data_IF_407879844556
#
_entry.id   IF_407879844556
#
_cell.length_a   1.000
_cell.length_b   1.000
_cell.length_c   1.000
_cell.angle_alpha   90.00
_cell.angle_beta   90.00
_cell.angle_gamma   90.00
#
_symmetry.space_group_name_H-M   'P 1'
#
loop_
_entity.id
_entity.type
_entity.pdbx_description
1 polymer ?
#
# COMPACT_ATOMS: atom_id res chain seq x y z
N UNK A 1 -11.27 -24.49 25.17
CA UNK A 1 -11.60 -23.42 24.06
C UNK A 1 -10.36 -22.65 23.76
N UNK A 2 -9.98 -22.56 22.52
CA UNK A 2 -9.48 -21.87 22.00
C UNK A 2 -9.36 -19.48 22.39
N UNK A 3 -9.64 -19.40 23.51
CA UNK A 3 -9.44 -18.24 23.30
C UNK A 3 -8.79 -17.47 23.08
N UNK A 4 -9.09 -16.55 21.99
CA UNK A 4 -7.58 -15.48 22.23
C UNK A 4 -8.19 -14.35 22.24
N UNK A 5 -7.47 -12.99 22.49
CA UNK A 5 -8.04 -11.62 22.85
C UNK A 5 -8.29 -11.01 21.67
N UNK A 6 -7.46 -11.05 20.73
CA UNK A 6 -7.55 -10.69 19.19
C UNK A 6 -7.30 -11.91 18.00
N UNK A 7 -8.46 -11.56 17.14
CA UNK A 7 -8.21 -12.36 15.58
C UNK A 7 -8.00 -11.68 14.95
N UNK A 8 -6.62 -11.55 14.38
CA UNK A 8 -6.45 -10.56 12.86
C UNK A 8 -6.91 -11.86 11.84
N UNK A 9 -7.39 -10.78 10.87
CA UNK A 9 -8.01 -11.52 9.31
C UNK A 9 -7.24 -11.22 7.98
N UNK A 10 -6.02 -12.04 8.04
CA UNK A 10 -5.46 -11.34 6.72
C UNK A 10 -3.62 -11.69 7.21
N UNK A 11 -2.92 -11.92 6.82
CA UNK A 11 -1.48 -12.30 6.95
C UNK A 11 -0.72 -11.16 5.60
N UNK A 12 -1.52 -10.00 5.07
CA UNK A 12 -0.70 -9.09 4.32
C UNK A 12 0.48 -8.29 5.49
N UNK A 13 0.72 -7.16 5.10
CA UNK A 13 1.42 -6.25 5.91
C UNK A 13 1.03 -5.20 6.55
N UNK A 14 -0.18 -5.14 6.36
CA UNK A 14 -1.26 -4.52 7.44
C UNK A 14 -1.45 -5.16 8.44
N UNK A 15 -2.08 -6.45 8.15
CA UNK A 15 -2.45 -7.55 9.29
C UNK A 15 -1.07 -8.04 10.34
N UNK A 16 0.00 -8.46 9.40
CA UNK A 16 1.21 -8.84 10.47
C UNK A 16 1.87 -7.83 10.80
N UNK A 17 2.01 -5.90 10.53
CA UNK A 17 2.09 -5.39 11.47
C UNK A 17 1.15 -4.93 12.61
N UNK A 18 -0.33 -5.56 12.63
CA UNK A 18 -1.32 -5.32 13.83
C UNK A 18 -0.50 -5.96 14.32
N UNK A 19 -1.05 -7.64 13.82
CA UNK A 19 -0.25 -8.35 14.79
C UNK A 19 0.90 -8.46 15.97
N UNK A 20 1.95 -8.19 15.25
CA UNK A 20 3.28 -7.47 16.12
C UNK A 20 2.98 -6.51 16.90
N UNK A 21 2.33 -5.59 16.34
CA UNK A 21 2.23 -4.27 17.68
C UNK A 21 1.19 -4.95 18.86
N UNK A 22 0.05 -5.66 18.30
CA UNK A 22 -0.45 -6.10 19.68
C UNK A 22 -0.21 -7.32 20.45
N UNK A 23 1.14 -7.84 19.78
CA UNK A 23 2.01 -8.95 20.51
C UNK A 23 2.77 -8.01 21.52
N UNK A 24 3.54 -7.02 20.97
CA UNK A 24 4.22 -6.18 22.34
C UNK A 24 3.76 -5.36 22.85
N UNK A 25 2.00 -5.40 22.84
CA UNK A 25 1.82 -5.01 24.14
C UNK A 25 0.72 -6.12 25.21
N UNK A 26 1.35 -7.42 24.63
CA UNK A 26 0.80 -8.20 25.53
C UNK A 26 -0.25 -9.59 25.22
N UNK A 27 -0.80 -8.98 23.95
CA UNK A 27 -1.94 -9.42 23.97
C UNK A 27 -1.74 -10.67 23.12
N UNK A 28 -2.85 -12.07 23.47
CA UNK A 28 -2.69 -13.38 22.93
C UNK A 28 -3.62 -13.06 21.15
N UNK A 29 -2.69 -12.73 20.93
CA UNK A 29 -3.56 -12.62 19.10
C UNK A 29 -3.25 -14.04 18.05
N UNK A 30 -4.34 -14.31 17.63
CA UNK A 30 -4.23 -15.28 16.40
C UNK A 30 -4.74 -14.41 15.28
N UNK A 31 -3.64 -14.42 13.93
CA UNK A 31 -3.54 -13.99 12.84
C UNK A 31 -4.06 -15.28 11.71
N UNK A 32 -4.80 -14.80 11.29
CA UNK A 32 -5.18 -15.30 9.63
C UNK A 32 -5.22 -15.47 8.49
N UNK A 33 -4.44 -16.57 7.77
CA UNK A 33 -4.48 -16.16 6.66
C UNK A 33 -4.78 -17.06 5.87
N UNK A 34 -5.26 -17.18 4.84
CA UNK A 34 -5.94 -18.37 3.55
C UNK A 34 -4.97 -19.01 2.52
N UNK A 35 -3.96 -17.88 2.61
CA UNK A 35 -2.90 -18.47 1.48
C UNK A 35 -1.38 -18.21 2.77
N UNK A 36 -0.27 -17.85 1.94
CA UNK A 36 1.27 -17.37 2.19
C UNK A 36 0.89 -15.94 2.50
N UNK A 37 1.70 -15.68 3.70
CA UNK A 37 2.09 -14.32 4.48
C UNK A 37 2.11 -13.14 3.33
N UNK A 38 1.52 -12.17 3.05
CA UNK A 38 2.31 -11.43 2.09
C UNK A 38 2.08 -11.85 0.94
N UNK A 39 0.63 -12.89 0.54
CA UNK A 39 0.54 -13.56 -1.17
C UNK A 39 -0.77 -12.16 -1.32
N UNK A 40 -1.38 -11.51 -1.16
CA UNK A 40 -1.99 -10.87 -1.03
C UNK A 40 -1.47 -9.05 -2.17
N UNK A 41 -1.64 -8.17 -2.11
CA UNK A 41 -0.84 -6.66 -2.57
C UNK A 41 0.10 -6.70 -2.10
N UNK A 42 0.56 -6.86 -1.01
CA UNK A 42 1.84 -6.69 -0.29
C UNK A 42 3.22 -7.36 -1.26
N UNK A 43 2.79 -8.53 -1.32
CA UNK A 43 3.76 -9.10 -2.63
C UNK A 43 3.47 -8.89 -3.80
N UNK A 44 2.60 -7.65 -4.44
CA UNK A 44 2.34 -7.57 -5.86
C UNK A 44 2.80 -6.17 -5.63
N UNK A 45 3.75 -4.97 -4.81
CA UNK A 45 3.62 -3.97 -5.32
C UNK A 45 5.16 -3.05 -5.21
N UNK A 46 5.44 -2.74 -4.98
CA UNK A 46 6.40 -2.01 -5.41
C UNK A 46 7.05 -1.66 -3.80
N UNK A 47 8.46 -1.22 -2.97
CA UNK A 47 8.74 -1.19 -1.88
C UNK A 47 8.54 0.85 -1.31
N UNK A 48 8.52 1.57 -2.65
CA UNK A 48 8.80 2.85 -2.53
C UNK A 48 8.06 3.30 -1.00
N UNK A 49 8.72 4.05 -0.31
CA UNK A 49 8.61 4.70 1.33
C UNK A 49 8.88 6.16 1.12
N UNK A 50 8.10 6.64 0.67
CA UNK A 50 8.52 8.10 0.42
C UNK A 50 7.12 9.59 0.33
N UNK A 51 7.45 10.52 0.42
CA UNK A 51 6.06 11.74 0.57
C UNK A 51 6.04 11.88 -0.55
N UNK A 52 6.69 12.04 -1.71
CA UNK A 52 5.98 11.95 -3.18
C UNK A 52 4.92 11.80 -3.97
N UNK A 53 4.32 10.60 -3.00
CA UNK A 53 3.30 9.73 -3.54
C UNK A 53 2.19 10.43 -2.96
N UNK A 54 2.07 11.20 -1.73
CA UNK A 54 1.18 10.96 -0.92
C UNK A 54 0.17 12.88 -1.16
N UNK A 55 -1.01 12.60 -0.92
CA UNK A 55 -1.91 13.49 -0.94
C UNK A 55 -1.51 14.45 0.14
N UNK A 56 -1.62 15.48 0.25
CA UNK A 56 -1.84 16.92 1.17
C UNK A 56 -2.33 16.59 2.29
N UNK A 57 -2.10 16.92 3.62
CA UNK A 57 -3.25 16.97 4.36
C UNK A 57 -3.00 15.27 5.58
N UNK A 58 -3.90 15.01 6.03
CA UNK A 58 -4.04 13.72 6.58
C UNK A 58 -3.28 12.40 6.21
N UNK A 59 -3.56 11.91 4.59
CA UNK A 59 -2.69 10.97 4.47
C UNK A 59 -0.90 11.52 4.77
N UNK A 60 -0.60 12.90 4.11
CA UNK A 60 0.85 13.06 4.38
C UNK A 60 1.41 13.18 5.93
N UNK A 61 0.66 13.59 6.96
CA UNK A 61 0.79 13.38 8.07
C UNK A 61 0.81 12.10 8.75
N UNK A 62 -0.15 11.17 8.49
CA UNK A 62 0.12 9.45 8.66
C UNK A 62 1.64 9.24 8.10
N UNK A 63 1.85 9.59 7.06
CA UNK A 63 3.00 8.97 6.08
C UNK A 63 4.70 9.21 7.01
N UNK A 64 4.38 10.92 7.42
CA UNK A 64 5.80 11.36 8.23
C UNK A 64 5.49 10.71 9.16
N UNK A 65 4.93 10.46 9.97
CA UNK A 65 5.46 9.58 11.03
C UNK A 65 5.29 8.23 11.35
N UNK A 66 4.74 7.26 10.06
CA UNK A 66 4.97 6.01 9.60
C UNK A 66 6.72 6.58 8.83
N UNK A 67 7.20 7.18 7.66
CA UNK A 67 8.56 6.81 7.52
C UNK A 67 9.32 7.12 8.53
N UNK A 68 9.14 8.16 9.72
CA UNK A 68 10.06 8.06 10.76
C UNK A 68 10.48 6.50 11.35
N UNK A 69 9.48 5.80 11.44
CA UNK A 69 9.54 4.75 12.48
C UNK A 69 10.76 3.65 11.27
N UNK A 70 10.44 3.67 10.27
CA UNK A 70 11.26 2.77 9.28
C UNK A 70 12.73 2.80 9.79
N UNK A 71 13.58 4.07 10.00
CA UNK A 71 15.13 4.11 10.51
C UNK A 71 15.54 3.14 11.83
N UNK A 72 14.35 2.69 12.42
CA UNK A 72 14.61 1.86 13.84
C UNK A 72 13.85 0.53 13.55
N UNK A 73 13.06 -0.06 12.36
CA UNK A 73 12.41 -1.01 12.28
C UNK A 73 13.26 -2.53 11.73
N UNK A 74 14.25 -2.18 11.57
CA UNK A 74 15.11 -3.49 11.17
C UNK A 74 15.51 -4.10 12.32
N UNK A 75 16.15 -3.23 13.39
CA UNK A 75 16.69 -3.70 14.57
C UNK A 75 15.64 -4.12 15.46
N UNK A 76 14.05 -3.04 15.65
CA UNK A 76 13.22 -3.47 16.35
C UNK A 76 12.45 -4.98 15.85
N UNK A 77 12.39 -5.17 15.23
CA UNK A 77 11.85 -6.57 14.15
C UNK A 77 12.88 -8.20 14.72
N UNK A 78 14.09 -7.06 14.76
CA UNK A 78 15.13 -7.98 14.48
C UNK A 78 15.60 -8.61 13.18
N UNK A 79 15.30 -8.26 12.00
CA UNK A 79 15.44 -9.04 10.76
C UNK A 79 15.40 -7.54 9.80
N UNK A 80 16.63 -7.88 8.98
CA UNK A 80 16.68 -6.96 8.13
C UNK A 80 15.14 -6.94 7.07
N UNK A 81 15.00 -5.87 6.82
CA UNK A 81 13.91 -5.38 5.53
C UNK A 81 14.45 -4.97 4.87
N UNK A 82 15.84 -5.02 4.40
CA UNK A 82 16.12 -4.19 3.06
C UNK A 82 16.09 -2.71 3.09
N UNK A 83 15.86 -1.98 4.51
CA UNK A 83 15.27 -0.91 4.08
C UNK A 83 16.16 0.44 3.46
N UNK A 84 16.09 0.89 2.49
CA UNK A 84 17.32 2.04 1.73
C UNK A 84 16.62 3.11 2.43
N UNK A 85 17.17 4.02 3.83
CA UNK A 85 17.08 5.51 3.18
C UNK A 85 17.36 6.73 2.37
N UNK A 86 17.01 7.14 2.53
CA UNK A 86 17.43 8.63 1.46
C UNK A 86 18.26 8.08 0.07
N UNK A 87 17.14 6.70 -0.68
CA UNK A 87 17.69 6.60 -2.09
C UNK A 87 17.17 7.21 -2.82
N UNK A 88 16.05 8.48 -2.68
CA UNK A 88 15.46 9.67 -3.58
C UNK A 88 14.20 8.94 -4.42
N UNK A 89 13.40 9.85 -4.40
CA UNK A 89 12.48 9.97 -5.24
C UNK A 89 12.28 10.54 -6.14
N UNK A 90 11.79 10.30 -7.59
CA UNK A 90 11.50 11.60 -8.61
C UNK A 90 10.39 11.18 -9.84
N UNK A 91 10.14 12.28 -10.07
CA UNK A 91 8.26 12.33 -10.59
C UNK A 91 8.92 13.31 -11.73
N UNK A 92 9.44 12.87 -12.78
CA UNK A 92 9.73 13.16 -14.03
C UNK A 92 8.67 13.67 -14.73
N UNK A 93 8.20 14.92 -15.53
CA UNK A 93 7.07 15.75 -15.93
C UNK A 93 7.31 15.29 -17.69
N UNK A 94 6.68 14.63 -18.64
CA UNK A 94 6.44 14.95 -19.99
C UNK A 94 6.28 16.02 -20.66
N UNK A 95 5.13 16.67 -19.86
CA UNK A 95 4.42 17.91 -20.27
C UNK A 95 4.64 18.61 -19.62
N UNK A 96 4.47 20.33 -20.15
CA UNK A 96 4.37 21.33 -19.20
C UNK A 96 2.84 21.44 -18.42
N UNK A 97 1.60 21.10 -18.48
CA UNK A 97 1.09 20.74 -17.89
C UNK A 97 1.15 20.17 -16.97
N UNK A 98 1.48 18.51 -17.15
CA UNK A 98 2.25 17.67 -15.89
C UNK A 98 3.14 18.06 -14.95
N UNK A 99 3.92 19.26 -15.47
CA UNK A 99 5.52 20.43 -14.81
C UNK A 99 4.28 21.19 -13.86
N UNK A 100 3.54 21.68 -14.50
CA UNK A 100 2.60 22.96 -13.85
C UNK A 100 1.89 22.35 -12.62
N UNK A 101 1.04 20.97 -12.56
CA UNK A 101 0.40 19.73 -11.92
C UNK A 101 1.34 19.73 -10.62
N UNK A 102 2.08 19.59 -10.96
CA UNK A 102 3.14 19.04 -10.00
C UNK A 102 3.83 20.21 -9.06
N UNK A 103 3.96 20.66 -9.72
CA UNK A 103 4.60 22.51 -8.79
C UNK A 103 3.87 22.53 -7.92
N UNK A 104 2.08 22.72 -8.20
CA UNK A 104 1.07 22.83 -7.08
C UNK A 104 1.11 21.84 -6.27
N UNK A 105 1.33 20.95 -6.54
CA UNK A 105 1.31 19.70 -5.59
C UNK A 105 2.38 19.77 -4.72
N UNK A 106 3.69 19.96 -5.40
CA UNK A 106 4.78 19.91 -4.12
C UNK A 106 4.70 21.48 -3.24
N UNK A 107 4.21 22.32 -3.61
CA UNK A 107 3.70 23.76 -2.87
C UNK A 107 2.84 23.26 -1.55
N UNK A 108 1.86 22.53 -1.75
CA UNK A 108 1.74 21.95 -0.47
C UNK A 108 1.55 20.46 0.26
N UNK A 109 2.45 20.32 -0.62
CA UNK A 109 3.37 18.99 -0.25
C UNK A 109 4.62 19.64 0.92
N UNK A 110 5.18 20.63 0.27
CA UNK A 110 6.36 21.57 1.42
C UNK A 110 5.93 22.35 2.87
N UNK A 111 4.74 22.45 2.67
CA UNK A 111 3.76 22.95 4.04
C UNK A 111 3.40 22.27 4.95
N UNK A 112 3.81 20.59 4.63
CA UNK A 112 3.76 20.10 5.81
C UNK A 112 5.22 19.60 6.37
N UNK A 113 6.28 20.48 5.97
CA UNK A 113 7.53 20.17 6.66
C UNK A 113 8.44 18.74 5.71
N UNK A 114 8.34 18.42 4.28
CA UNK A 114 8.75 17.27 3.85
C UNK A 114 9.89 17.68 2.97
N UNK A 115 11.21 17.65 2.40
CA UNK A 115 12.03 17.88 1.71
C UNK A 115 11.56 17.46 0.09
N UNK A 116 11.10 17.80 -0.38
CA UNK A 116 10.31 18.06 -2.08
C UNK A 116 10.54 19.05 -2.60
N UNK A 117 11.23 18.76 -4.36
CA UNK A 117 11.44 20.37 -4.47
C UNK A 117 11.27 19.83 -6.24
N UNK A 118 10.74 20.92 -7.07
CA UNK A 118 10.76 21.01 -8.33
C UNK A 118 12.80 21.09 -9.08
N UNK A 119 12.79 20.60 -9.61
CA UNK A 119 14.55 20.59 -10.60
C UNK A 119 14.01 20.45 -12.25
N UNK A 120 15.17 21.00 -12.24
CA UNK A 120 15.29 21.43 -14.01
C UNK A 120 15.91 19.71 -14.20
N UNK A 121 15.96 19.30 -15.76
CA UNK A 121 16.28 17.93 -16.29
C UNK A 121 17.54 17.88 -16.51
N UNK A 122 18.75 18.73 -16.60
CA UNK A 122 20.08 18.79 -16.18
C UNK A 122 20.39 17.83 -14.99
N UNK A 123 19.42 18.79 -13.93
CA UNK A 123 20.15 18.29 -12.84
C UNK A 123 19.11 17.09 -12.38
N UNK A 124 17.64 16.68 -12.99
CA UNK A 124 17.69 15.25 -12.64
C UNK A 124 17.96 14.16 -13.73
N UNK A 125 18.81 14.55 -14.63
CA UNK A 125 20.25 13.66 -15.16
C UNK A 125 21.29 13.38 -14.52
N UNK A 126 21.67 14.19 -13.56
CA UNK A 126 22.81 14.28 -13.01
C UNK A 126 22.71 12.96 -12.05
N UNK A 127 21.39 13.61 -11.25
CA UNK A 127 20.93 12.34 -10.16
C UNK A 127 20.61 10.63 -10.57
N UNK A 128 20.19 10.99 -11.84
CA UNK A 128 19.90 9.46 -12.45
C UNK A 128 20.07 9.36 -14.24
N UNK A 129 21.26 9.32 -14.15
CA UNK A 129 22.16 9.45 -15.67
C UNK A 129 21.31 8.52 -17.05
N UNK A 130 20.77 7.77 -16.50
CA UNK A 130 20.10 6.74 -17.85
C UNK A 130 18.56 7.43 -18.34
N UNK A 131 18.44 8.77 -17.27
CA UNK A 131 16.79 9.09 -17.99
C UNK A 131 16.85 10.45 -19.05
N UNK A 132 15.89 10.09 -19.77
CA UNK A 132 15.65 10.91 -21.20
C UNK A 132 15.72 12.41 -20.70
N UNK A 133 17.17 12.96 -21.33
CA UNK A 133 17.17 14.46 -21.28
C UNK A 133 16.13 14.99 -22.04
N UNK A 134 15.25 14.70 -22.81
CA UNK A 134 14.02 14.95 -23.57
C UNK A 134 12.55 15.68 -22.63
N UNK A 135 12.70 15.29 -21.43
CA UNK A 135 11.45 15.48 -20.55
C UNK A 135 11.70 16.95 -20.35
N UNK A 136 10.70 17.12 -19.54
CA UNK A 136 10.31 18.65 -18.92
C UNK A 136 11.19 19.64 -17.76
N UNK A 137 11.31 18.32 -16.20
CA UNK A 137 11.83 18.30 -16.04
C UNK A 137 11.28 17.45 -14.57
N UNK A 138 11.39 17.58 -13.41
CA UNK A 138 11.07 16.53 -12.32
C UNK A 138 10.73 17.38 -10.85
N UNK A 139 9.80 17.06 -10.23
CA UNK A 139 10.05 16.73 -8.91
C UNK A 139 10.78 15.83 -8.38
N UNK A 140 11.72 15.81 -7.15
CA UNK A 140 12.64 15.37 -6.34
C UNK A 140 12.59 15.70 -5.05
N UNK A 141 12.62 14.41 -4.37
CA UNK A 141 12.71 13.95 -3.13
C UNK A 141 13.64 13.09 -2.51
N UNK A 142 15.07 14.05 -1.96
CA UNK A 142 15.91 13.24 -1.44
C UNK A 142 16.10 12.10 -0.07
N UNK A 143 14.56 12.56 0.25
CA UNK A 143 14.33 11.73 2.03
C UNK A 143 13.67 10.29 1.63
N UNK A 144 13.36 9.98 0.05
CA UNK A 144 12.51 8.89 0.02
C UNK A 144 13.24 7.71 0.19
N UNK A 145 12.59 6.71 0.61
CA UNK A 145 13.53 5.24 0.82
C UNK A 145 12.64 4.25 -0.01
N UNK A 146 13.09 3.10 0.00
CA UNK A 146 12.78 1.80 -0.32
C UNK A 146 13.20 0.88 0.99
N UNK A 147 12.07 -0.27 0.39
CA UNK A 147 12.11 -1.66 1.23
C UNK A 147 11.45 -3.04 0.66
N UNK A 148 11.57 -3.81 0.77
CA UNK A 148 11.00 -5.00 0.58
C UNK A 148 10.16 -5.53 1.22
N UNK A 149 8.68 -5.27 0.67
CA UNK A 149 7.65 -5.29 0.30
C UNK A 149 7.55 -6.49 1.62
N UNK A 150 7.98 -7.98 1.11
CA UNK A 150 7.71 -9.11 1.46
C UNK A 150 9.02 -9.44 2.88
N UNK A 151 10.27 -8.81 2.53
CA UNK A 151 10.93 -9.14 3.83
C UNK A 151 10.24 -7.85 5.03
N UNK A 152 9.54 -6.85 4.49
CA UNK A 152 8.83 -6.20 6.03
C UNK A 152 7.66 -7.19 6.43
N UNK A 153 6.89 -7.98 5.81
CA UNK A 153 5.55 -8.36 5.83
C UNK A 153 6.59 -9.57 7.06
N UNK A 154 7.53 -10.73 6.30
CA UNK A 154 7.64 -11.65 7.06
C UNK A 154 8.52 -11.36 8.45
N UNK A 155 9.49 -10.06 8.27
CA UNK A 155 9.99 -9.36 9.47
C UNK A 155 8.82 -9.48 10.97
N UNK A 156 8.17 -8.68 10.34
CA UNK A 156 6.52 -8.68 11.37
C UNK A 156 6.35 -9.88 11.71
N UNK A 157 5.98 -10.43 10.90
CA UNK A 157 5.29 -11.91 11.22
C UNK A 157 6.38 -13.02 12.25
N UNK A 158 7.53 -12.95 11.53
CA UNK A 158 8.40 -13.48 12.95
C UNK A 158 8.68 -13.03 14.04
N UNK A 159 8.71 -11.03 13.74
CA UNK A 159 8.76 -10.70 15.25
C UNK A 159 7.60 -11.26 16.29
N UNK A 160 5.97 -10.72 15.37
CA UNK A 160 5.09 -11.36 16.32
C UNK A 160 4.94 -12.68 16.86
N UNK A 161 5.79 -13.68 16.27
CA UNK A 161 5.58 -15.59 16.82
C UNK A 161 6.78 -15.67 18.02
N UNK A 162 7.55 -14.75 18.04
CA UNK A 162 8.83 -14.54 18.93
C UNK A 162 7.92 -13.85 20.29
N UNK A 163 6.98 -13.28 20.44
CA UNK A 163 6.07 -12.78 21.27
C UNK A 163 4.96 -13.53 21.52
N UNK A 164 5.35 -14.61 20.90
CA UNK A 164 4.10 -15.64 21.20
C UNK A 164 2.93 -15.69 20.13
N UNK A 165 2.56 -14.47 19.54
CA UNK A 165 0.96 -14.48 18.52
C UNK A 165 1.42 -16.40 17.98
N UNK A 166 -0.05 -16.43 17.56
CA UNK A 166 -0.49 -17.81 16.97
C UNK A 166 -0.64 -17.26 15.70
N UNK A 167 -0.07 -17.95 14.54
CA UNK A 167 -0.73 -17.27 13.02
C UNK A 167 -0.94 -18.99 12.31
N UNK A 168 -2.02 -19.09 11.91
CA UNK A 168 -2.18 -19.91 11.03
C UNK A 168 -2.29 -19.66 9.32
N UNK A 169 -1.66 -20.20 8.69
CA UNK A 169 -1.43 -20.31 7.09
C UNK A 169 -2.77 -21.23 6.52
N UNK A 170 -2.90 -21.20 4.89
CA UNK A 170 -3.96 -21.72 4.86
C UNK A 170 -5.11 -22.10 5.38
N UNK A 171 -5.57 -20.74 5.85
CA UNK A 171 -6.57 -20.87 6.83
C UNK A 171 -7.91 -19.70 6.63
N UNK A 172 -8.86 -20.23 5.85
CA UNK A 172 -9.83 -19.19 5.19
C UNK A 172 -10.96 -18.96 6.66
N UNK A 173 -10.99 -17.83 6.65
CA UNK A 173 -12.25 -17.24 7.16
C UNK A 173 -13.62 -17.23 6.10
N UNK A 174 -14.53 -18.04 6.96
CA UNK A 174 -15.49 -18.03 5.93
C UNK A 174 -17.17 -17.57 6.61
N UNK A 175 -17.04 -17.03 7.95
CA UNK A 175 -18.10 -16.85 8.73
C UNK A 175 -17.44 -15.60 9.55
N UNK A 176 -18.19 -14.31 9.92
CA UNK A 176 -18.07 -13.75 11.10
C UNK A 176 -19.21 -14.43 12.16
N UNK A 177 -18.78 -15.00 13.28
CA UNK A 177 -19.82 -15.23 14.13
C UNK A 177 -19.62 -14.09 15.57
N UNK A 178 -21.19 -14.06 15.11
CA UNK A 178 -22.50 -12.70 15.84
C UNK A 178 -23.49 -13.28 16.70
N UNK A 179 -22.89 -12.94 18.07
CA UNK A 179 -24.03 -13.05 19.15
C UNK A 179 -24.14 -11.79 19.90
N UNK A 180 -25.57 -11.62 19.76
CA UNK A 180 -26.22 -10.31 20.58
C UNK A 180 -25.37 -8.87 20.17
N UNK A 181 -25.63 -8.97 19.30
CA UNK A 181 -24.69 -7.60 17.92
C UNK A 181 -23.39 -7.52 18.46
N UNK A 182 -22.57 -8.24 18.43
CA UNK A 182 -21.52 -8.23 18.78
C UNK A 182 -20.29 -9.22 18.50
N UNK A 183 -20.40 -9.04 17.73
CA UNK A 183 -18.47 -10.09 16.97
C UNK A 183 -17.75 -10.67 18.29
N UNK A 184 -18.24 -12.28 18.29
CA UNK A 184 -17.28 -13.45 19.22
C UNK A 184 -16.33 -13.88 18.46
N UNK A 185 -16.28 -13.89 17.30
CA UNK A 185 -15.14 -15.29 17.01
C UNK A 185 -15.23 -15.25 15.22
N UNK A 186 -14.75 -16.03 14.91
CA UNK A 186 -14.83 -16.70 12.92
C UNK A 186 -14.95 -18.24 12.79
N UNK A 187 -15.99 -18.16 12.20
CA UNK A 187 -15.58 -19.76 11.14
C UNK A 187 -14.63 -20.38 10.33
N UNK A 188 -13.97 -20.89 10.08
CA UNK A 188 -12.94 -21.15 9.37
C UNK A 188 -13.15 -22.38 8.82
N UNK A 189 -12.35 -23.07 7.41
CA UNK A 189 -12.45 -24.54 6.82
C UNK A 189 -11.14 -25.01 7.64
N UNK A 190 -10.79 -24.94 9.30
CA UNK A 190 -10.18 -25.55 10.11
C UNK A 190 -11.02 -25.46 11.48
N UNK A 191 -11.76 -25.34 11.10
CA UNK A 191 -12.90 -24.71 12.39
C UNK A 191 -12.79 -23.74 13.50
N UNK A 192 -13.58 -23.39 14.42
CA UNK A 192 -14.33 -22.43 14.65
C UNK A 192 -13.06 -21.73 15.62
N UNK A 193 -13.10 -20.39 15.89
CA UNK A 193 -11.84 -19.56 16.71
C UNK A 193 -12.45 -18.22 17.34
N UNK A 194 -12.14 -18.11 18.64
CA UNK A 194 -12.95 -17.26 19.83
C UNK A 194 -12.11 -15.71 19.79
N UNK A 195 -12.69 -15.02 19.68
CA UNK A 195 -12.06 -13.59 20.60
C UNK A 195 -13.00 -12.59 20.91
N UNK A 196 -12.82 -11.61 21.85
CA UNK A 196 -13.56 -10.49 22.09
C UNK A 196 -13.17 -9.60 20.76
N UNK A 197 -12.45 -9.50 20.17
CA UNK A 197 -12.05 -8.03 18.96
C UNK A 197 -11.53 -9.09 18.11
N UNK A 198 -12.05 -8.73 16.74
CA UNK A 198 -11.96 -9.27 15.54
C UNK A 198 -11.10 -7.96 14.30
N UNK A 199 -10.42 -8.14 13.92
CA UNK A 199 -9.94 -7.29 12.66
C UNK A 199 -9.66 -7.64 11.72
N UNK A 200 -11.16 -7.25 10.82
CA UNK A 200 -10.21 -7.30 9.14
C UNK A 200 -9.38 -6.39 8.70
N UNK A 201 -8.40 -7.25 8.09
CA UNK A 201 -6.97 -6.75 7.47
C UNK A 201 -6.96 -7.43 5.86
N UNK A 202 -7.86 -7.73 5.82
CA UNK A 202 -8.38 -8.60 4.27
C UNK A 202 -7.65 -8.05 2.83
N UNK A 203 -6.96 -6.64 3.25
CA UNK A 203 -6.78 -5.97 2.44
C UNK A 203 -8.24 -5.50 1.05
N UNK A 204 -7.73 -6.04 -0.41
CA UNK A 204 -8.67 -6.19 -1.19
C UNK A 204 -10.40 -6.84 -1.24
N UNK A 205 -9.79 -7.62 0.32
CA UNK A 205 -11.21 -8.74 0.20
C UNK A 205 -11.61 -8.21 1.74
N UNK A 206 -11.65 -7.14 1.91
CA UNK A 206 -11.88 -6.62 3.05
C UNK A 206 -13.53 -6.36 3.11
N UNK A 207 -13.92 -6.07 2.10
CA UNK A 207 -15.50 -5.38 2.00
C UNK A 207 -16.03 -7.03 1.97
N UNK A 208 -15.59 -8.76 1.66
CA UNK A 208 -16.31 -9.64 1.18
C UNK A 208 -15.71 -10.30 2.89
N UNK A 209 -15.07 -9.85 3.28
CA UNK A 209 -14.74 -10.48 5.18
C UNK A 209 -15.91 -9.33 5.83
N UNK A 210 -16.00 -8.28 5.23
CA UNK A 210 -17.22 -7.21 6.20
C UNK A 210 -18.84 -7.92 6.39
N UNK A 211 -18.99 -8.04 4.74
CA UNK A 211 -20.04 -8.55 4.23
C UNK A 211 -20.56 -9.83 5.07
N UNK A 212 -19.76 -10.85 5.34
CA UNK A 212 -19.93 -11.45 6.56
C UNK A 212 -20.57 -11.09 7.93
N UNK A 213 -20.58 -9.90 8.11
CA UNK A 213 -20.70 -9.81 9.40
C UNK A 213 -22.09 -8.87 8.99
N UNK A 214 -22.15 -8.64 8.19
CA UNK A 214 -23.60 -7.94 7.35
C UNK A 214 -23.29 -6.21 8.09
N UNK A 215 -21.53 -5.97 7.95
CA UNK A 215 -21.20 -4.85 7.41
C UNK A 215 -20.87 -4.55 5.63
N UNK A 216 -21.51 -3.15 5.25
CA UNK A 216 -20.70 -2.80 3.93
C UNK A 216 -19.83 -2.17 3.92
N UNK A 217 -18.71 -2.18 3.13
CA UNK A 217 -17.48 -1.56 3.57
C UNK A 217 -16.95 -1.15 1.62
N UNK A 218 -16.82 0.40 1.41
CA UNK A 218 -16.99 0.63 0.21
C UNK A 218 -15.26 0.48 -0.09
N UNK A 219 -14.65 -0.59 -0.04
CA UNK A 219 -13.38 -1.19 -0.77
C UNK A 219 -13.80 -1.57 -1.77
N UNK A 220 -13.24 -1.59 -2.46
CA UNK A 220 -12.98 -2.17 -4.50
C UNK A 220 -11.75 -2.79 -4.44
N UNK A 221 -11.26 -3.83 -5.14
CA UNK A 221 -10.39 -4.30 -5.69
C UNK A 221 -9.73 -3.80 -6.70
N UNK A 222 -8.26 -2.94 -6.81
CA UNK A 222 -8.19 -2.13 -8.35
C UNK A 222 -6.62 -2.99 -8.77
N UNK A 223 -6.79 -4.01 -9.85
CA UNK A 223 -5.74 -3.75 -10.38
C UNK A 223 -4.52 -3.23 -11.20
N UNK A 224 -3.24 -3.69 -10.87
CA UNK A 224 -2.02 -2.91 -11.01
C UNK A 224 -1.37 -3.89 -11.97
N UNK A 225 -1.03 -3.70 -13.19
CA UNK A 225 -0.12 -5.08 -13.43
C UNK A 225 1.51 -4.63 -13.31
N UNK A 226 2.41 -5.18 -13.40
CA UNK A 226 3.85 -4.90 -12.89
C UNK A 226 4.63 -6.25 -13.86
N UNK A 227 5.73 -5.65 -14.25
CA UNK A 227 6.46 -6.69 -15.27
C UNK A 227 7.95 -6.31 -14.17
N UNK A 228 8.65 -7.53 -14.86
CA UNK A 228 10.08 -7.87 -14.21
C UNK A 228 11.12 -7.74 -15.42
N UNK A 229 12.13 -7.10 -15.23
CA UNK A 229 13.35 -7.36 -16.31
C UNK A 229 14.19 -8.18 -15.81
N UNK A 230 14.75 -8.96 -17.02
CA UNK A 230 16.19 -9.53 -16.15
C UNK A 230 16.95 -8.56 -15.32
N UNK A 231 17.43 -9.15 -14.32
CA UNK A 231 18.92 -8.76 -13.71
C UNK A 231 19.81 -7.72 -14.27
N UNK A 232 20.41 -6.43 -14.37
CA UNK A 232 20.67 -5.57 -14.71
C UNK A 232 21.85 -5.12 -13.95
N UNK A 233 23.22 -4.37 -14.20
CA UNK A 233 24.34 -4.20 -13.01
C UNK A 233 23.50 -2.43 -12.45
N UNK A 234 24.24 -2.01 -11.70
CA UNK A 234 23.51 -0.56 -11.24
C UNK A 234 23.15 0.21 -12.33
N UNK A 235 21.66 0.09 -12.72
CA UNK A 235 20.94 1.11 -13.73
C UNK A 235 20.04 1.91 -13.13
N UNK A 236 19.58 2.09 -11.92
CA UNK A 236 18.82 3.28 -11.26
C UNK A 236 19.60 3.58 -10.25
N UNK A 237 19.85 4.96 -9.77
CA UNK A 237 19.97 5.82 -8.64
C UNK A 237 18.71 6.08 -7.29
N UNK A 238 17.36 6.15 -7.93
CA UNK A 238 16.38 6.64 -7.09
C UNK A 238 15.11 5.82 -7.81
N UNK A 239 13.91 5.72 -6.90
CA UNK A 239 13.16 5.34 -7.13
C UNK A 239 12.09 6.32 -8.22
N UNK A 240 11.85 5.68 -9.33
CA UNK A 240 10.80 6.52 -10.55
C UNK A 240 9.33 6.65 -10.06
N UNK A 241 8.44 7.37 -10.20
CA UNK A 241 6.91 7.46 -11.13
C UNK A 241 6.87 8.46 -11.86
N UNK A 242 6.11 8.49 -12.53
CA UNK A 242 5.72 9.64 -14.11
C UNK A 242 5.40 11.01 -13.45
N UNK A 243 5.11 12.14 -13.49
CA UNK A 243 4.22 12.82 -13.15
C UNK A 243 2.96 12.97 -13.02
N UNK A 244 2.41 11.74 -14.53
CA UNK A 244 1.11 11.11 -14.57
C UNK A 244 0.64 10.32 -13.53
N UNK A 245 1.18 9.88 -12.81
CA UNK A 245 1.05 9.07 -11.47
C UNK A 245 0.28 10.18 -10.04
N UNK A 246 0.72 11.01 -10.15
CA UNK A 246 -0.10 12.00 -9.45
C UNK A 246 -0.94 12.75 -9.63
N UNK A 247 -1.10 12.88 -11.28
CA UNK A 247 -2.21 13.65 -11.69
C UNK A 247 -3.07 12.32 -11.56
N UNK A 248 -3.11 10.94 -12.62
CA UNK A 248 -4.32 10.62 -12.15
C UNK A 248 -4.56 9.93 -10.68
N UNK A 249 -4.18 10.22 -9.84
CA UNK A 249 -4.07 10.25 -8.56
C UNK A 249 -4.64 11.03 -7.84
N UNK A 250 -4.83 12.47 -8.35
CA UNK A 250 -5.16 13.79 -7.64
C UNK A 250 -5.88 14.67 -8.39
N UNK A 251 -5.46 14.68 -9.64
CA UNK A 251 -6.63 15.51 -10.99
C UNK A 251 -6.61 14.49 -12.34
N UNK A 252 -7.60 13.64 -11.68
CA UNK A 252 -7.56 12.89 -13.24
C UNK A 252 -8.62 13.28 -14.63
N UNK A 253 -9.07 14.63 -14.31
CA UNK A 253 -9.69 15.52 -14.98
C UNK A 253 -8.30 16.25 -16.05
N UNK A 254 -7.41 16.10 -15.45
CA UNK A 254 -6.32 16.82 -16.64
C UNK A 254 -5.79 16.20 -17.50
N UNK A 255 -6.27 14.70 -17.51
CA UNK A 255 -5.86 13.78 -18.44
C UNK A 255 -6.97 13.37 -19.63
N UNK A 256 -6.00 14.30 -20.77
CA UNK A 256 -6.83 14.36 -21.57
C UNK A 256 -7.13 12.80 -22.60
N UNK A 257 -6.13 11.85 -22.61
CA UNK A 257 -6.04 10.14 -23.38
C UNK A 257 -7.14 9.70 -22.26
N UNK A 258 -8.15 9.42 -23.26
CA UNK A 258 -9.63 8.39 -22.53
C UNK A 258 -9.30 7.38 -22.40
N UNK A 259 -8.49 6.72 -23.16
CA UNK A 259 -7.16 5.20 -23.01
C UNK A 259 -6.78 5.08 -22.10
N UNK A 260 -5.72 5.89 -21.91
CA UNK A 260 -4.77 6.10 -20.53
C UNK A 260 -5.77 5.81 -19.39
N UNK A 261 -6.38 6.85 -19.06
CA UNK A 261 -7.49 7.08 -18.29
C UNK A 261 -8.14 5.56 -17.97
N UNK A 262 -8.97 5.06 -19.00
CA UNK A 262 -9.37 3.52 -18.56
C UNK A 262 -8.09 2.69 -17.65
N UNK A 263 -7.20 2.69 -18.29
CA UNK A 263 -6.27 1.27 -17.97
C UNK A 263 -5.62 2.41 -16.79
N UNK A 264 -5.80 3.68 -16.18
CA UNK A 264 -4.70 3.96 -15.24
C UNK A 264 -3.65 3.92 -15.67
N UNK A 265 -2.91 3.99 -16.73
CA UNK A 265 -1.49 3.55 -17.38
C UNK A 265 -0.46 5.05 -16.62
N UNK A 266 0.05 4.53 -15.90
CA UNK A 266 1.50 5.32 -15.59
C UNK A 266 2.95 4.90 -15.59
N UNK A 267 3.70 5.46 -15.29
CA UNK A 267 5.29 4.51 -14.21
C UNK A 267 4.89 4.80 -13.18
N UNK A 268 5.59 3.52 -13.04
CA UNK A 268 6.21 3.36 -11.64
C UNK A 268 7.29 2.23 -11.77
N UNK A 269 8.84 2.81 -11.64
CA UNK A 269 9.56 1.68 -11.62
C UNK A 269 10.95 1.79 -10.79
N UNK A 270 11.59 0.96 -10.09
CA UNK A 270 12.26 0.64 -9.11
C UNK A 270 13.75 -0.62 -9.45
N UNK A 271 14.91 -0.17 -9.04
CA UNK A 271 15.65 -1.89 -8.99
C UNK A 271 15.53 -2.55 -7.89
N UNK A 272 15.17 -3.43 -7.68
CA UNK A 272 15.17 -4.78 -6.78
C UNK A 272 16.83 -4.95 -6.36
N UNK A 273 17.03 -5.14 -5.23
CA UNK A 273 18.27 -6.09 -4.58
C UNK A 273 18.87 -6.75 -5.72
N UNK A 274 18.18 -8.00 -6.18
CA UNK A 274 18.38 -8.46 -7.00
C UNK A 274 18.81 -7.91 -8.74
N UNK A 275 18.68 -7.11 -8.67
CA UNK A 275 19.18 -6.04 -9.99
C UNK A 275 18.09 -5.77 -11.04
N UNK A 276 17.05 -6.82 -10.60
CA UNK A 276 15.90 -6.87 -11.98
C UNK A 276 15.20 -5.18 -11.93
N UNK A 277 14.82 -4.45 -12.52
CA UNK A 277 13.54 -4.01 -12.62
C UNK A 277 12.51 -3.95 -12.26
N UNK A 278 11.70 -3.84 -11.24
CA UNK A 278 10.02 -3.63 -11.60
C UNK A 278 9.39 -2.47 -11.57
N UNK A 279 8.73 -2.82 -12.56
CA UNK A 279 8.16 -1.32 -14.52
C UNK A 279 6.16 -1.51 -13.66
N UNK A 280 6.06 -0.51 -13.29
CA UNK A 280 4.29 -0.83 -13.37
C UNK A 280 3.89 0.46 -13.89
N UNK A 281 2.65 1.17 -13.89
CA UNK A 281 1.40 0.15 -13.55
C UNK A 281 0.48 0.73 -14.07
N UNK A 282 -0.62 -0.41 -13.92
CA UNK A 282 -2.07 0.04 -14.62
C UNK A 282 -3.10 0.12 -13.05
N UNK A 283 -4.18 1.15 -13.11
CA UNK A 283 -5.18 1.21 -12.19
C UNK A 283 -6.47 0.92 -13.00
N UNK A 284 -7.03 -0.38 -12.83
CA UNK A 284 -8.14 -1.39 -13.35
C UNK A 284 -9.06 -1.88 -12.32
N UNK A 285 -10.90 -1.31 -12.30
CA UNK A 285 -11.83 -1.40 -12.11
C UNK A 285 -11.93 -2.87 -12.72
N UNK A 286 -11.20 -4.04 -12.24
CA UNK A 286 -11.24 -5.42 -13.08
C UNK A 286 -11.98 -6.62 -12.32
N UNK A 287 -12.73 -6.30 -10.71
CA UNK A 287 -12.76 -7.09 -9.79
C UNK A 287 -11.68 -7.69 -9.42
N UNK A 288 -11.65 -9.37 -9.06
CA UNK A 288 -10.71 -10.03 -8.58
C UNK A 288 -9.84 -10.40 -9.36
N UNK A 289 -9.82 -9.95 -10.79
CA UNK A 289 -8.89 -10.46 -11.85
C UNK A 289 -7.62 -9.70 -12.12
N UNK A 290 -6.83 -11.10 -11.59
CA UNK A 290 -5.19 -11.14 -11.74
C UNK A 290 -4.24 -11.42 -12.91
N UNK A 291 -4.92 -11.24 -14.17
CA UNK A 291 -4.44 -11.73 -15.23
C UNK A 291 -3.62 -10.70 -15.69
N UNK A 292 -2.42 -10.80 -16.44
CA UNK A 292 -1.91 -9.82 -16.88
C UNK A 292 -2.22 -9.58 -18.54
N UNK A 293 -2.11 -8.33 -19.46
CA UNK A 293 -2.76 -8.30 -20.44
C UNK A 293 -1.22 -7.98 -21.18
N UNK A 294 -1.20 -8.11 -22.93
CA UNK A 294 -0.29 -7.99 -23.69
C UNK A 294 -0.66 -6.05 -23.76
N UNK A 295 -1.52 -5.64 -24.37
CA UNK A 295 -1.72 -4.24 -24.12
C UNK A 295 -1.14 -3.33 -22.45
N UNK A 296 -1.58 -4.31 -21.53
CA UNK A 296 -0.99 -3.03 -20.19
C UNK A 296 0.07 -3.24 -20.55
N UNK A 297 1.02 -4.83 -21.11
CA UNK A 297 2.29 -4.65 -21.57
C UNK A 297 3.63 -4.04 -22.05
N UNK A 298 2.25 -3.68 -23.21
CA UNK A 298 3.01 -2.84 -24.19
C UNK A 298 3.01 -1.11 -24.10
N UNK A 299 2.11 -1.00 -23.62
CA UNK A 299 1.51 0.41 -23.20
C UNK A 299 2.31 0.90 -21.94
N UNK A 300 2.87 0.08 -20.84
CA UNK A 300 3.86 0.12 -19.61
C UNK A 300 5.30 -0.12 -20.33
N UNK A 301 5.45 -0.96 -21.09
CA UNK A 301 6.70 -0.71 -21.60
C UNK A 301 7.21 0.60 -22.39
N UNK A 302 6.20 0.96 -23.00
CA UNK A 302 6.42 1.89 -24.19
C UNK A 302 6.61 3.09 -23.44
N UNK A 303 6.02 3.81 -22.15
CA UNK A 303 6.33 4.29 -21.45
C UNK A 303 7.32 4.26 -20.59
N UNK A 304 7.72 3.14 -20.02
CA UNK A 304 9.32 3.06 -19.62
C UNK A 304 10.73 2.81 -20.68
N UNK A 305 10.26 2.97 -21.99
CA UNK A 305 11.52 2.93 -22.54
C UNK A 305 11.13 4.92 -23.16
N UNK A 306 10.30 5.75 -22.81
CA UNK A 306 10.30 6.62 -23.48
C UNK A 306 10.99 7.63 -22.36
N UNK A 307 10.91 7.32 -20.85
CA UNK A 307 11.89 7.68 -19.27
C UNK A 307 12.97 6.73 -19.34
N UNK A 308 13.54 6.04 -20.31
CA UNK A 308 14.56 5.18 -20.05
C UNK A 308 15.05 4.61 -21.22
N UNK A 309 15.69 5.67 -22.20
CA UNK A 309 15.48 4.55 -23.96
C UNK A 309 16.70 3.30 -23.91
N UNK A 310 16.95 3.53 -22.86
CA UNK A 310 18.32 1.90 -22.43
C UNK A 310 17.20 0.65 -21.96
N UNK A 311 15.92 0.87 -21.95
CA UNK A 311 15.08 -0.22 -22.21
C UNK A 311 14.91 -0.82 -23.24
N UNK A 312 15.55 -0.51 -24.29
CA UNK A 312 14.56 -0.93 -25.54
C UNK A 312 14.89 -2.68 -25.88
N UNK A 313 16.47 -2.86 -25.60
CA UNK A 313 17.10 -4.00 -25.49
C UNK A 313 17.14 -5.01 -24.04
N UNK A 314 16.13 -4.59 -23.45
CA UNK A 314 16.06 -5.36 -22.14
C UNK A 314 14.81 -6.44 -21.82
N UNK A 315 15.01 -7.78 -21.75
CA UNK A 315 14.01 -8.50 -21.55
C UNK A 315 12.83 -8.45 -20.42
N UNK A 316 11.84 -8.96 -20.68
CA UNK A 316 11.26 -8.96 -19.27
C UNK A 316 10.74 -10.44 -19.06
N UNK A 317 11.70 -10.90 -17.41
CA UNK A 317 10.80 -12.13 -17.24
C UNK A 317 9.96 -12.53 -16.39
N UNK A 318 9.01 -11.75 -15.95
CA UNK A 318 7.82 -11.94 -15.16
C UNK A 318 6.78 -10.79 -15.59
N UNK A 319 5.80 -11.33 -15.61
CA UNK A 319 4.55 -10.62 -15.38
C UNK A 319 4.16 -10.86 -14.05
N UNK A 320 3.03 -9.78 -13.49
CA UNK A 320 2.04 -10.25 -12.38
C UNK A 320 1.11 -9.10 -11.80
N UNK A 321 0.04 -9.24 -11.55
CA UNK A 321 -0.76 -8.43 -10.97
C UNK A 321 -1.17 -8.11 -9.09
N UNK A 322 -1.07 -7.07 -8.98
CA UNK A 322 -1.41 -6.81 -7.77
C UNK A 322 -3.29 -5.88 -7.64
N UNK A 323 -3.57 -6.25 -6.84
CA UNK A 323 -5.20 -5.72 -6.16
C UNK A 323 -5.06 -4.67 -4.94
N UNK A 324 -4.87 -3.27 -5.35
CA UNK A 324 -4.91 -2.40 -4.35
C UNK A 324 -6.36 -2.31 -3.56
N UNK A 325 -6.33 -2.07 -2.41
CA UNK A 325 -7.66 -2.09 -1.70
C UNK A 325 -8.02 -0.29 -2.14
N UNK A 326 -8.87 -0.39 -2.70
CA UNK A 326 -9.46 1.23 -3.19
C UNK A 326 -10.35 1.41 -2.44
N UNK A 327 -10.35 2.72 -1.90
CA UNK A 327 -11.59 3.55 -1.08
C UNK A 327 -12.46 4.87 -2.12
N UNK A 328 -13.18 5.23 -1.98
CA UNK A 328 -13.51 6.48 -2.33
C UNK A 328 -13.15 7.61 -2.03
N UNK A 329 -12.84 7.94 -1.45
CA UNK A 329 -12.23 9.28 -0.33
C UNK A 329 -10.09 8.85 -0.53
N UNK A 330 -9.90 7.33 -0.55
CA UNK A 330 -8.42 7.76 -0.67
C UNK A 330 -7.61 7.52 0.23
N UNK A 331 -8.62 7.32 1.52
CA UNK A 331 -8.14 7.35 3.09
C UNK A 331 -8.02 6.06 3.50
N UNK A 332 -7.45 5.40 4.23
CA UNK A 332 -7.46 3.92 4.50
C UNK A 332 -8.44 4.18 5.61
N UNK A 333 -9.14 3.01 5.71
CA UNK A 333 -10.74 2.47 6.51
C UNK A 333 -10.11 1.82 8.43
N UNK A 334 -9.90 2.47 9.39
CA UNK A 334 -9.38 2.23 10.51
C UNK A 334 -10.19 2.64 11.97
N UNK A 335 -10.85 1.70 12.47
CA UNK A 335 -11.56 1.45 13.74
C UNK A 335 -12.59 0.87 14.10
N UNK A 336 -12.95 0.17 15.02
CA UNK A 336 -14.42 -0.16 15.49
C UNK A 336 -15.71 0.43 14.33
N UNK A 337 -16.24 -1.09 13.88
CA UNK A 337 -17.88 -1.11 13.18
C UNK A 337 -18.74 -0.27 14.20
N UNK A 338 -19.09 0.60 14.71
CA UNK A 338 -20.47 1.25 16.15
C UNK A 338 -21.37 0.10 16.03
N UNK A 339 -21.82 -0.22 14.83
CA UNK A 339 -23.20 -0.99 14.72
C UNK A 339 -22.89 -2.45 15.24
N UNK A 340 -21.53 -2.69 14.85
CA UNK A 340 -21.45 -4.46 15.49
C UNK A 340 -19.60 -4.40 16.06
N UNK A 341 -20.08 -3.55 17.76
CA UNK A 341 -19.32 -3.65 18.77
C UNK A 341 -18.14 -5.16 18.65
N UNK A 342 -16.83 -4.84 19.00
CA UNK A 342 -15.83 -6.21 18.56
C UNK A 342 -15.34 -6.64 17.31
N UNK A 343 -15.87 -5.59 16.10
CA UNK A 343 -15.63 -5.98 14.45
C UNK A 343 -14.84 -4.20 14.59
N UNK A 344 -13.57 -4.61 14.16
CA UNK A 344 -12.55 -3.55 13.71
C UNK A 344 -12.19 -3.55 11.98
N UNK A 345 -11.93 -2.51 11.40
CA UNK A 345 -11.44 -2.53 10.26
C UNK A 345 -10.57 -1.94 9.65
N UNK A 346 -9.20 -2.77 9.44
CA UNK A 346 -7.75 -1.96 8.87
C UNK A 346 -7.53 -2.24 7.68
N UNK A 347 -8.03 -1.56 6.93
CA UNK A 347 -7.58 -2.16 5.18
C UNK A 347 -7.87 -0.73 4.38
N UNK A 348 -8.07 -1.16 2.73
CA UNK A 348 -8.11 0.48 2.43
C UNK A 348 -7.20 1.58 2.27
N UNK A 349 -6.07 1.13 2.14
CA UNK A 349 -4.79 1.68 2.05
C UNK A 349 -4.58 1.68 0.46
N UNK A 350 -5.06 1.46 -0.10
CA UNK A 350 -4.69 1.43 -1.53
C UNK A 350 -2.80 1.51 -2.60
N UNK A 351 -2.72 2.13 -2.51
CA UNK A 351 -1.01 1.92 -3.29
C UNK A 351 -0.04 2.39 -2.15
N UNK A 352 -0.68 2.43 -0.67
CA UNK A 352 0.13 3.74 0.24
C UNK A 352 0.66 2.69 1.33
N UNK A 353 0.17 1.41 1.27
CA UNK A 353 0.14 0.41 2.64
C UNK A 353 1.56 -0.25 3.16
N UNK A 354 2.69 0.05 2.45
CA UNK A 354 3.84 -0.93 2.51
C UNK A 354 4.29 0.69 3.38
N UNK A 355 3.89 2.06 2.95
CA UNK A 355 4.56 2.86 3.41
C UNK A 355 3.78 3.21 4.68
N UNK A 356 2.63 2.70 5.38
CA UNK A 356 1.81 3.44 6.12
C UNK A 356 1.57 1.95 7.13
N UNK A 357 2.45 0.55 7.08
CA UNK A 357 2.18 -0.33 7.76
C UNK A 357 2.98 0.00 9.10
N UNK A 358 3.73 0.50 9.39
CA UNK A 358 4.06 0.40 10.58
C UNK A 358 3.39 1.86 11.45
N UNK A 359 2.58 2.59 10.83
CA UNK A 359 1.83 3.70 11.98
C UNK A 359 0.40 2.97 11.52
N UNK A 360 -0.03 2.35 10.84
CA UNK A 360 -1.42 1.60 11.18
C UNK A 360 -1.27 0.56 11.91
N UNK A 361 -0.03 -0.23 12.11
CA UNK A 361 -0.16 -1.50 12.94
C UNK A 361 -0.03 -1.23 14.40
N UNK A 362 0.81 0.13 14.81
CA UNK A 362 0.81 1.21 15.84
C UNK A 362 -0.77 1.33 16.28
N UNK A 363 -1.14 2.27 15.13
CA UNK A 363 -2.47 2.92 16.22
C UNK A 363 -3.46 1.58 16.33
N UNK A 364 -3.66 1.31 15.45
CA UNK A 364 -4.67 -0.06 15.87
C UNK A 364 -4.28 -0.48 16.76
N UNK A 365 -3.07 -1.01 17.28
CA UNK A 365 -3.18 -2.03 18.44
C UNK A 365 -3.10 -1.12 20.00
N UNK A 366 -2.69 0.20 19.79
CA UNK A 366 -3.22 1.13 20.91
C UNK A 366 -4.23 1.49 20.80
N UNK A 367 -5.39 1.33 20.20
CA UNK A 367 -6.74 1.56 20.05
C UNK A 367 -7.45 0.68 20.55
N UNK A 368 -6.83 -0.78 20.22
CA UNK A 368 -7.87 -2.11 20.87
C UNK A 368 -6.98 -2.67 22.26
N UNK A 369 -6.08 -2.48 22.25
CA UNK A 369 -5.15 -2.73 23.90
C UNK A 369 -5.51 -1.77 24.75
N UNK A 370 -5.36 -0.37 24.46
CA UNK A 370 -6.04 0.83 25.27
C UNK A 370 -7.43 1.77 25.47
N UNK A 371 -7.99 1.39 24.12
CA UNK A 371 -9.03 1.64 23.79
C UNK A 371 -9.41 3.15 23.12
N UNK A 372 -8.16 4.01 22.95
CA UNK A 372 -7.17 4.87 22.51
C UNK A 372 -6.30 4.92 21.44
N UNK A 373 -5.99 5.45 20.14
CA UNK A 373 -4.68 6.00 19.78
C UNK A 373 -3.93 6.93 20.22
N UNK A 374 -2.77 6.92 19.96
CA UNK A 374 -2.11 8.30 20.05
C UNK A 374 -1.98 9.30 18.96
N UNK A 375 -2.88 8.95 18.11
CA UNK A 375 -3.31 9.91 16.81
C UNK A 375 -4.49 9.41 16.49
N UNK A 376 -5.57 10.46 16.20
CA UNK A 376 -7.51 10.60 16.23
C UNK A 376 -7.26 9.63 14.59
N UNK A 377 -8.27 8.70 14.54
CA UNK A 377 -8.63 8.23 13.80
C UNK A 377 -10.39 8.29 13.27
N UNK A 378 -10.55 9.23 13.56
CA UNK A 378 -12.01 9.62 13.48
C UNK A 378 -12.08 9.99 11.92
N UNK A 379 -11.29 10.86 11.59
CA UNK A 379 -11.09 10.73 9.56
C UNK A 379 -11.00 9.61 8.99
N UNK A 380 -10.45 8.28 9.72
CA UNK A 380 -10.43 7.25 9.21
C UNK A 380 -11.53 6.18 9.44
N UNK A 381 -12.68 6.29 10.38
CA UNK A 381 -13.43 5.48 10.52
C UNK A 381 -14.21 4.82 9.62
N UNK A 382 -14.23 3.59 10.02
CA UNK A 382 -15.11 2.65 8.65
C UNK A 382 -16.84 3.75 8.67
N UNK A 383 -17.26 4.19 9.76
CA UNK A 383 -18.52 5.03 10.53
C UNK A 383 -18.61 6.34 9.16
N UNK A 384 -17.77 6.88 8.87
CA UNK A 384 -17.74 8.02 7.87
C UNK A 384 -18.72 7.41 6.22
N UNK A 385 -18.46 6.19 6.39
CA UNK A 385 -19.14 5.85 5.39
C UNK A 385 -20.70 5.12 5.05
N UNK A 386 -21.34 6.10 6.71
CA UNK A 386 -22.90 5.11 7.07
C UNK A 386 -24.06 5.87 6.04
N UNK A 387 -23.87 6.86 5.07
CA UNK A 387 -24.27 7.16 4.18
C UNK A 387 -24.17 7.39 2.99
N UNK A 388 -22.87 6.23 2.60
CA UNK A 388 -22.17 6.28 0.71
C UNK A 388 -23.72 4.98 0.48
N UNK A 389 -23.62 5.35 -0.93
CA UNK A 389 -24.42 4.06 -2.01
C UNK A 389 -24.01 4.47 -3.15
N UNK A 390 -23.68 3.23 -3.95
CA UNK A 390 -23.11 2.71 -4.89
C UNK A 390 -23.51 4.12 -6.24
N UNK A 391 -24.60 4.33 -6.25
CA UNK A 391 -25.21 6.03 -7.04
C UNK A 391 -24.69 6.86 -6.93
N UNK A 392 -23.24 7.28 -5.86
CA UNK A 392 -22.66 8.56 -5.64
C UNK A 392 -20.99 7.94 -6.62
N UNK A 393 -20.84 7.54 -7.48
CA UNK A 393 -19.90 6.97 -8.49
C UNK A 393 -20.07 6.81 -10.42
N UNK A 394 -20.62 8.01 -10.26
CA UNK A 394 -20.82 8.84 -11.73
C UNK A 394 -20.62 9.72 -11.77
#
# INVERSE_FOLDING_TARGET
MNKTDVIVIGGGVIGSSITYYLSKLGKRVLMLERQDNGSGSAGASDGVVGYHTKKPGLQMELAIQSIAMFDHLSEELGMDIEYRRNCGGMQPAETKLEWEILSEIVEEQRRSGVDIRMISMENACKIEPQLNPDLYGALYSPTSGKVNPLQLTFAYVQAAKRMGARILRNTEVRDILVKMRRAMGVETDKGTFYADQIIDAAGSWAAEVAAMAGVDLPIRPRKGQLFITEPLGPFMNVTLQCARYNVIKFKPEAVGDKAALRMGASLSIEQGSNGGLIIGSTREFAGFDRENTLEAMEVTMRRAMRFFPALKDVNIIRAFAGLRPFTPDGLPILGEVEKLPGFYVAAGHEGDGIALAPITGKLMAELLAQGKASYSLEAFSPNRFRKWSEESEL
#
